data_IF_631623121033
#
_entry.id   IF_631623121033
#
_cell.length_a   1.000
_cell.length_b   1.000
_cell.length_c   1.000
_cell.angle_alpha   90.00
_cell.angle_beta   90.00
_cell.angle_gamma   90.00
#
_symmetry.space_group_name_H-M   'P 1'
#
loop_
_entity.id
_entity.type
_entity.pdbx_description
1 polymer ?
#
# COMPACT_ATOMS: atom_id res chain seq x y z
N UNK A 1 14.27 -14.76 10.23
CA UNK A 1 14.44 -16.42 10.35
C UNK A 1 16.05 -17.09 10.76
N UNK A 2 16.09 -17.23 11.55
CA UNK A 2 17.35 -18.36 11.56
C UNK A 2 17.17 -19.98 11.34
N UNK A 3 17.03 -20.14 10.45
CA UNK A 3 17.05 -22.03 10.03
C UNK A 3 18.29 -22.41 11.01
N UNK A 4 17.47 -24.06 11.51
CA UNK A 4 18.51 -24.57 11.89
C UNK A 4 19.87 -25.04 11.36
N UNK A 5 21.00 -25.18 11.85
CA UNK A 5 22.28 -25.45 11.23
C UNK A 5 22.90 -24.51 10.40
N UNK A 6 22.74 -23.05 10.70
CA UNK A 6 22.87 -21.68 10.39
C UNK A 6 24.28 -20.79 11.38
N UNK A 7 25.27 -21.14 12.00
CA UNK A 7 25.72 -20.42 12.57
C UNK A 7 26.15 -19.37 12.93
N UNK A 8 26.57 -18.92 11.50
CA UNK A 8 26.78 -16.87 11.22
C UNK A 8 25.81 -16.65 10.30
N UNK A 9 26.01 -15.64 9.54
CA UNK A 9 25.19 -14.23 8.63
C UNK A 9 25.52 -15.09 7.62
N UNK A 10 24.52 -15.68 6.92
CA UNK A 10 24.11 -16.44 5.26
C UNK A 10 23.49 -15.91 4.57
N UNK A 11 23.59 -15.70 3.15
CA UNK A 11 22.56 -15.75 1.85
C UNK A 11 22.08 -16.76 1.59
N UNK A 12 20.44 -17.07 2.25
CA UNK A 12 19.92 -18.21 1.60
C UNK A 12 18.77 -18.07 1.14
N UNK A 13 18.05 -18.64 -0.22
CA UNK A 13 16.83 -18.56 -0.37
C UNK A 13 15.98 -19.38 0.37
N UNK A 14 14.47 -19.14 0.47
CA UNK A 14 13.61 -19.50 1.44
C UNK A 14 12.80 -20.16 0.12
N UNK A 15 12.70 -21.48 0.33
CA UNK A 15 11.04 -21.81 -0.60
C UNK A 15 10.23 -22.54 0.33
N UNK A 16 9.12 -21.94 1.08
CA UNK A 16 7.68 -22.47 1.39
C UNK A 16 6.74 -23.72 0.18
N UNK A 17 6.34 -25.04 0.76
CA UNK A 17 6.23 -26.11 0.02
C UNK A 17 4.73 -26.50 0.81
N UNK A 18 3.92 -26.75 -0.12
CA UNK A 18 2.64 -27.63 0.17
C UNK A 18 2.29 -28.71 -0.04
N UNK A 19 2.04 -29.98 0.60
CA UNK A 19 1.28 -30.85 0.19
C UNK A 19 0.47 -30.95 -1.13
N UNK A 20 0.96 -31.14 -2.14
CA UNK A 20 0.20 -31.20 -3.32
C UNK A 20 -1.29 -32.45 -2.90
N UNK A 21 -2.60 -32.04 -3.29
CA UNK A 21 -3.77 -32.54 -2.91
C UNK A 21 -4.17 -32.34 -1.25
N UNK A 22 -3.42 -31.95 -0.48
CA UNK A 22 -4.03 -31.62 0.68
C UNK A 22 -5.28 -31.28 0.62
N UNK A 23 -5.98 -31.46 1.16
CA UNK A 23 -7.35 -30.36 1.84
C UNK A 23 -7.13 -29.32 2.89
N UNK A 24 -6.39 -29.44 3.26
CA UNK A 24 -6.01 -28.37 4.98
C UNK A 24 -4.53 -27.45 4.17
N UNK A 25 -3.73 -27.90 3.08
CA UNK A 25 -3.22 -27.10 2.39
C UNK A 25 -2.40 -26.21 3.48
N UNK A 26 -1.46 -27.07 4.50
CA UNK A 26 -0.94 -26.91 5.44
C UNK A 26 0.28 -26.61 4.77
N UNK A 27 1.47 -26.24 5.13
CA UNK A 27 2.98 -25.79 5.16
C UNK A 27 3.75 -27.44 5.15
N UNK A 28 4.20 -28.31 4.70
CA UNK A 28 4.51 -29.24 4.72
C UNK A 28 6.05 -29.10 5.01
N UNK A 29 6.58 -27.80 4.81
CA UNK A 29 8.08 -27.49 4.99
C UNK A 29 8.54 -26.39 4.36
N UNK A 30 10.01 -25.99 4.36
CA UNK A 30 10.52 -25.11 3.58
C UNK A 30 11.72 -25.88 3.05
N UNK A 31 12.66 -25.01 2.07
CA UNK A 31 13.69 -25.34 1.54
C UNK A 31 14.56 -24.44 1.60
N UNK A 32 15.95 -24.40 2.12
CA UNK A 32 17.01 -23.28 2.28
C UNK A 32 17.74 -23.85 1.31
N UNK A 33 18.07 -22.63 0.59
CA UNK A 33 18.87 -22.64 -0.58
C UNK A 33 20.27 -21.73 -0.36
N UNK A 34 21.31 -22.40 -0.25
CA UNK A 34 22.84 -21.81 -0.04
C UNK A 34 23.02 -20.79 -0.95
N UNK A 35 23.94 -20.08 -0.90
CA UNK A 35 24.12 -19.01 -1.73
C UNK A 35 25.58 -18.52 -1.70
N UNK A 36 26.44 -18.96 -0.66
CA UNK A 36 27.95 -18.73 -0.35
C UNK A 36 28.37 -19.69 -1.38
N UNK A 37 29.66 -19.41 -1.65
CA UNK A 37 30.66 -20.02 -2.59
C UNK A 37 30.98 -21.50 -2.47
N UNK A 38 31.55 -22.02 -1.26
CA UNK A 38 31.60 -23.71 -1.40
C UNK A 38 29.95 -24.08 -1.03
N UNK A 39 29.02 -23.91 -0.75
CA UNK A 39 27.51 -24.56 -1.12
C UNK A 39 26.48 -23.90 -1.79
N UNK A 40 27.08 -23.22 -2.53
CA UNK A 40 26.27 -22.60 -3.87
C UNK A 40 25.20 -23.84 -4.56
N UNK A 41 24.10 -23.41 -4.04
CA UNK A 41 22.57 -24.52 -4.70
C UNK A 41 22.54 -25.57 -3.90
N UNK A 42 23.26 -26.09 -2.68
CA UNK A 42 22.72 -26.59 -2.01
C UNK A 42 21.61 -26.92 -1.38
N UNK A 43 20.67 -27.52 -1.20
CA UNK A 43 19.34 -27.74 -0.60
C UNK A 43 18.89 -28.82 0.51
N UNK A 44 18.29 -27.74 1.35
CA UNK A 44 18.18 -28.15 2.97
C UNK A 44 16.44 -28.09 2.90
N UNK A 45 16.25 -29.34 3.58
CA UNK A 45 14.45 -29.41 3.45
C UNK A 45 14.13 -29.57 4.84
N UNK A 46 13.51 -28.81 5.72
CA UNK A 46 12.79 -28.78 6.46
C UNK A 46 11.30 -29.14 6.95
N UNK A 47 11.11 -30.27 7.49
CA UNK A 47 9.99 -30.36 7.64
C UNK A 47 9.21 -30.37 8.98
N UNK A 48 7.95 -30.02 8.45
CA UNK A 48 7.03 -29.44 9.48
C UNK A 48 5.98 -31.19 9.83
N UNK A 49 5.93 -31.23 11.25
CA UNK A 49 6.04 -32.66 11.46
C UNK A 49 4.02 -32.34 11.49
N UNK A 50 3.96 -33.71 10.60
CA UNK A 50 2.69 -34.04 10.48
C UNK A 50 1.69 -33.70 11.33
N UNK A 51 2.26 -34.35 12.76
CA UNK A 51 1.71 -34.37 14.26
C UNK A 51 1.35 -33.36 14.85
N UNK A 52 2.41 -32.09 14.60
CA UNK A 52 2.38 -30.39 14.95
C UNK A 52 0.97 -30.00 16.38
N UNK A 53 0.78 -29.45 16.78
CA UNK A 53 -0.26 -29.11 17.62
C UNK A 53 -0.96 -27.77 17.01
N UNK A 54 0.30 -27.33 16.47
CA UNK A 54 0.03 -25.91 15.95
C UNK A 54 0.01 -26.17 14.54
N UNK A 55 -1.23 -26.24 13.20
CA UNK A 55 -0.77 -26.24 11.80
C UNK A 55 -0.10 -24.90 11.61
N UNK A 56 0.85 -24.61 10.43
CA UNK A 56 1.04 -24.04 10.35
C UNK A 56 0.25 -23.82 8.26
N UNK A 57 0.22 -22.23 7.84
CA UNK A 57 -0.39 -22.47 6.52
C UNK A 57 0.52 -21.67 5.38
N UNK A 58 -0.13 -23.19 4.52
CA UNK A 58 0.69 -23.02 3.19
C UNK A 58 0.33 -22.04 2.85
N UNK A 59 1.87 -21.80 1.61
CA UNK A 59 1.16 -20.70 0.44
C UNK A 59 0.29 -20.80 -0.27
N UNK A 60 -0.62 -21.43 -0.56
CA UNK A 60 -1.89 -20.82 -1.19
C UNK A 60 -3.32 -20.82 0.23
N UNK A 61 -3.15 -21.42 1.24
CA UNK A 61 -4.01 -20.81 2.42
C UNK A 61 -3.65 -19.40 2.47
N UNK A 62 -2.34 -19.46 3.18
CA UNK A 62 -1.99 -17.97 2.93
C UNK A 62 -2.36 -16.74 2.32
N UNK A 63 -2.84 -16.80 0.57
CA UNK A 63 -3.24 -16.52 0.03
C UNK A 63 -4.71 -16.00 0.33
N UNK A 64 -5.48 -17.58 0.72
CA UNK A 64 -7.01 -17.54 1.08
C UNK A 64 -7.08 -16.92 2.23
N UNK A 65 -6.52 -16.55 3.36
CA UNK A 65 -6.10 -15.90 4.39
C UNK A 65 -6.30 -14.51 4.22
N UNK A 66 -5.14 -13.92 3.17
CA UNK A 66 -5.20 -12.46 2.83
C UNK A 66 -6.91 -12.13 1.96
N UNK A 67 -6.96 -12.86 1.05
CA UNK A 67 -8.10 -12.50 0.12
C UNK A 67 -10.05 -12.92 0.81
N UNK A 68 -9.77 -13.20 1.77
CA UNK A 68 -10.75 -12.86 2.89
C UNK A 68 -10.61 -12.19 4.24
N UNK A 69 -9.73 -11.43 4.36
CA UNK A 69 -9.55 -10.79 5.80
C UNK A 69 -10.77 -9.32 4.93
N UNK A 70 -11.36 -8.40 5.50
CA UNK A 70 -12.14 -8.02 4.99
C UNK A 70 -11.74 -6.45 4.89
N UNK A 71 -10.88 -6.31 5.58
CA UNK A 71 -9.88 -4.53 5.37
C UNK A 71 -9.24 -4.97 4.00
N UNK A 72 -8.46 -5.67 3.53
CA UNK A 72 -7.51 -6.26 2.54
C UNK A 72 -8.81 -6.37 1.28
N UNK A 73 -9.70 -7.27 1.08
CA UNK A 73 -11.19 -6.88 0.38
C UNK A 73 -11.64 -5.91 0.35
N UNK A 74 -11.48 -4.90 1.12
CA UNK A 74 -12.45 -3.46 1.00
C UNK A 74 -11.19 -2.98 0.44
N UNK A 75 -9.72 -2.66 0.28
CA UNK A 75 -9.14 -2.06 -0.25
C UNK A 75 -8.15 -2.45 -1.43
N UNK A 76 -8.36 -4.14 -1.98
CA UNK A 76 -8.36 -3.99 -3.16
C UNK A 76 -9.07 -3.67 -4.16
N UNK A 77 -10.34 -3.58 -3.64
CA UNK A 77 -11.56 -2.73 -4.67
C UNK A 77 -10.86 -1.18 -4.99
N UNK A 78 -9.87 -0.69 -4.06
CA UNK A 78 -9.75 0.50 -4.52
C UNK A 78 -8.38 0.96 -5.40
N UNK A 79 -7.34 0.00 -5.21
CA UNK A 79 -6.32 -0.13 -6.10
C UNK A 79 -6.81 -0.41 -7.50
N UNK A 80 -5.84 0.30 -8.34
CA UNK A 80 -5.85 0.27 -9.74
C UNK A 80 -5.34 -1.12 -9.97
N UNK A 81 -5.78 -2.42 -10.51
CA UNK A 81 -5.26 -3.24 -10.96
C UNK A 81 -4.00 -3.98 -10.27
N UNK A 82 -4.41 -4.56 -8.85
CA UNK A 82 -3.56 -4.59 -7.92
C UNK A 82 -2.90 -6.16 -8.17
N UNK A 83 -1.48 -6.17 -7.78
CA UNK A 83 -0.74 -7.62 -8.55
C UNK A 83 -0.52 -7.81 -7.07
N UNK A 84 -0.76 -9.06 -6.48
CA UNK A 84 -0.60 -9.61 -5.06
C UNK A 84 0.86 -10.11 -5.62
N UNK A 85 2.19 -9.91 -4.06
CA UNK A 85 3.42 -10.14 -4.74
C UNK A 85 3.67 -11.42 -4.05
N UNK A 86 5.16 -12.23 -3.56
CA UNK A 86 5.05 -13.55 -3.47
C UNK A 86 4.95 -13.30 -1.97
N UNK A 87 4.75 -14.28 -1.17
CA UNK A 87 4.80 -14.93 -0.25
C UNK A 87 5.85 -15.04 0.67
N UNK A 88 6.68 -14.43 1.19
CA UNK A 88 7.82 -13.93 1.76
C UNK A 88 7.79 -14.92 3.88
N UNK A 89 8.16 -15.94 3.99
CA UNK A 89 8.00 -16.61 5.00
C UNK A 89 9.07 -15.91 6.09
N UNK A 90 8.64 -15.30 7.10
CA UNK A 90 9.75 -14.60 8.05
C UNK A 90 9.33 -15.11 10.04
N UNK A 91 10.34 -15.79 10.38
CA UNK A 91 10.24 -15.54 12.06
C UNK A 91 10.44 -14.47 12.25
N UNK A 92 9.79 -13.81 13.19
CA UNK A 92 9.83 -12.60 13.76
C UNK A 92 9.34 -12.80 15.07
N UNK A 93 10.46 -12.76 15.87
CA UNK A 93 10.44 -12.87 17.63
C UNK A 93 9.40 -14.37 17.72
N UNK A 94 8.19 -14.49 18.00
CA UNK A 94 7.57 -15.76 18.40
C UNK A 94 6.93 -16.06 17.44
N UNK A 95 6.49 -15.55 16.33
CA UNK A 95 5.63 -15.29 15.41
C UNK A 95 6.18 -15.79 13.88
N UNK A 96 5.81 -17.05 13.30
CA UNK A 96 5.90 -17.16 12.41
C UNK A 96 5.32 -16.29 10.98
N UNK A 97 5.52 -15.62 10.71
CA UNK A 97 4.77 -14.51 9.45
C UNK A 97 5.30 -14.53 7.87
N UNK A 98 4.27 -14.58 7.09
CA UNK A 98 4.22 -14.09 5.91
C UNK A 98 3.93 -12.83 5.38
N UNK A 99 4.78 -12.40 4.78
CA UNK A 99 5.10 -11.21 4.37
C UNK A 99 4.71 -10.69 2.93
N UNK A 100 3.63 -10.56 1.95
CA UNK A 100 2.95 -10.25 1.26
C UNK A 100 2.92 -8.98 0.73
N UNK A 101 4.13 -8.18 -0.19
CA UNK A 101 3.71 -6.98 -0.74
C UNK A 101 2.49 -6.63 -1.80
N UNK A 102 2.04 -5.71 -1.72
CA UNK A 102 0.76 -5.62 -2.54
C UNK A 102 0.97 -4.90 -3.71
N UNK A 103 1.03 -4.37 -4.81
CA UNK A 103 1.60 -3.87 -5.88
C UNK A 103 0.42 -3.24 -6.58
N UNK A 104 0.28 -1.71 -7.27
CA UNK A 104 -0.51 -1.14 -7.89
C UNK A 104 0.74 -1.48 -9.31
N UNK A 105 -0.50 -0.51 -9.96
CA UNK A 105 0.07 -0.13 -11.63
C UNK A 105 0.02 1.39 -11.67
N UNK A 106 0.82 1.71 -11.66
CA UNK A 106 0.51 3.39 -12.06
C UNK A 106 -0.04 3.63 -13.01
N UNK A 107 -0.33 5.12 -13.29
CA UNK A 107 -1.45 5.59 -14.00
C UNK A 107 -0.05 5.82 -16.00
N UNK A 108 1.06 5.27 -16.03
CA UNK A 108 1.73 5.77 -16.90
C UNK A 108 2.24 4.00 -17.59
N UNK A 109 2.09 2.87 -16.87
CA UNK A 109 2.23 1.57 -17.18
C UNK A 109 4.11 1.44 -16.71
N UNK A 110 3.94 0.23 -17.32
CA UNK A 110 5.41 -0.55 -16.04
C UNK A 110 5.92 -0.60 -15.17
N UNK A 111 5.41 0.61 -13.97
CA UNK A 111 6.27 1.09 -13.44
C UNK A 111 4.94 0.64 -12.16
N UNK A 112 5.33 -0.41 -10.88
CA UNK A 112 4.76 -1.33 -9.72
C UNK A 112 5.39 -0.21 -8.96
N UNK A 113 4.08 0.37 -8.07
CA UNK A 113 3.81 0.61 -7.06
C UNK A 113 3.31 -0.21 -5.65
N UNK A 114 4.00 -0.06 -4.43
CA UNK A 114 3.73 -0.86 -3.59
C UNK A 114 2.13 -0.09 -2.59
N UNK A 115 1.46 -0.60 -2.92
CA UNK A 115 0.25 -0.29 -2.50
C UNK A 115 0.07 -0.91 -0.65
N UNK A 116 0.14 -2.09 -0.57
CA UNK A 116 0.52 -2.35 1.04
C UNK A 116 1.05 -3.09 1.13
N UNK A 117 1.62 -3.88 2.01
CA UNK A 117 2.36 -5.26 2.74
C UNK A 117 1.38 -5.45 3.47
N UNK A 118 0.84 -7.07 2.94
CA UNK A 118 0.36 -7.58 4.42
C UNK A 118 1.16 -8.65 5.29
N UNK A 119 1.15 -8.41 6.63
CA UNK A 119 1.38 -9.61 7.41
C UNK A 119 0.44 -10.58 7.96
N UNK A 120 0.59 -11.85 7.20
CA UNK A 120 -0.24 -12.72 7.72
C UNK A 120 0.49 -13.52 8.53
N UNK A 121 -0.37 -14.41 9.74
CA UNK A 121 0.29 -14.95 10.83
C UNK A 121 0.04 -16.51 10.07
N UNK A 122 1.59 -17.29 10.31
CA UNK A 122 1.44 -18.76 9.72
C UNK A 122 0.76 -20.10 10.53
N UNK A 123 0.52 -19.36 11.51
CA UNK A 123 0.05 -20.36 12.88
C UNK A 123 -1.66 -20.41 12.81
N UNK A 124 -2.21 -21.59 12.54
CA UNK A 124 -3.58 -21.37 12.61
C UNK A 124 -3.62 -22.13 13.76
N UNK A 125 -4.71 -21.26 14.48
CA UNK A 125 -5.31 -21.73 15.93
C UNK A 125 -6.98 -21.60 15.59
N UNK A 126 -7.21 -21.27 14.43
CA UNK A 126 -8.88 -21.14 14.18
C UNK A 126 -9.50 -20.22 13.18
N UNK A 127 -8.61 -18.92 13.45
CA UNK A 127 -8.82 -17.99 13.09
C UNK A 127 -7.62 -17.33 12.47
N UNK A 128 -7.78 -16.24 11.04
CA UNK A 128 -6.73 -16.23 10.10
C UNK A 128 -6.27 -14.57 11.23
N UNK A 129 -5.28 -14.02 11.27
CA UNK A 129 -4.53 -12.86 11.33
C UNK A 129 -4.14 -12.64 10.61
N UNK A 130 -4.35 -11.42 9.85
CA UNK A 130 -4.01 -10.52 8.55
C UNK A 130 -3.51 -9.01 9.13
N UNK A 131 -2.39 -8.12 9.26
CA UNK A 131 -2.03 -7.33 9.77
C UNK A 131 -2.10 -6.26 7.98
N UNK A 132 -2.15 -4.76 7.67
CA UNK A 132 -1.95 -4.57 6.41
C UNK A 132 -1.24 -3.26 7.43
N UNK A 133 -0.43 -2.51 5.91
CA UNK A 133 0.26 -1.69 6.61
C UNK A 133 1.40 -1.00 5.09
N UNK A 134 2.05 0.00 5.68
CA UNK A 134 2.72 0.77 4.86
C UNK A 134 4.15 -0.25 4.53
N UNK A 135 4.52 -0.41 5.71
CA UNK A 135 5.99 -1.08 5.84
C UNK A 135 5.59 -2.77 6.67
N UNK A 136 6.92 -3.17 6.06
CA UNK A 136 6.62 -4.36 7.34
C UNK A 136 6.41 -3.89 8.53
N UNK A 137 7.19 -3.52 8.90
CA UNK A 137 6.80 -2.98 11.12
C UNK A 137 6.00 -2.59 10.98
N UNK A 138 4.89 -1.83 10.33
CA UNK A 138 3.46 -1.73 10.51
C UNK A 138 2.56 -2.39 10.17
N UNK A 139 2.57 -3.34 9.07
CA UNK A 139 1.68 -4.29 8.61
C UNK A 139 2.42 -5.37 10.14
N UNK A 140 3.35 -5.74 10.78
CA UNK A 140 4.00 -6.81 11.86
C UNK A 140 2.79 -6.54 13.19
N UNK A 141 2.81 -4.71 13.10
CA UNK A 141 2.01 -4.52 14.52
C UNK A 141 0.86 -4.42 14.13
N UNK A 142 -0.21 -4.48 13.22
CA UNK A 142 -1.31 -4.33 13.31
C UNK A 142 -2.04 -5.75 13.19
N UNK A 143 -0.84 -6.69 12.61
CA UNK A 143 -1.34 -8.10 13.31
C UNK A 143 -0.69 -8.69 14.08
N UNK A 144 -0.04 -8.17 15.13
CA UNK A 144 0.04 -8.32 16.33
C UNK A 144 -1.20 -8.26 17.46
N UNK A 145 -1.89 -6.91 16.91
CA UNK A 145 -2.77 -6.34 17.90
C UNK A 145 -3.81 -6.98 17.87
N UNK A 146 -4.24 -7.90 16.20
CA UNK A 146 -5.60 -8.44 16.12
C UNK A 146 -4.97 -9.93 16.76
N UNK A 147 -4.11 -10.29 16.91
CA UNK A 147 -3.62 -11.39 17.29
C UNK A 147 -4.00 -11.65 19.31
N UNK A 148 -3.38 -10.12 19.61
CA UNK A 148 -4.05 -9.65 21.00
C UNK A 148 -5.49 -9.81 21.60
N UNK A 149 -6.25 -10.05 20.62
CA UNK A 149 -8.20 -9.23 20.27
C UNK A 149 -7.92 -7.46 20.96
N UNK A 150 -6.92 -6.86 20.81
CA UNK A 150 -7.04 -5.28 20.99
C UNK A 150 -7.82 -4.67 19.67
N UNK A 151 -9.14 -4.76 19.59
CA UNK A 151 -9.56 -3.70 18.77
C UNK A 151 -8.76 -2.79 18.24
N UNK A 152 -8.29 -2.07 16.94
CA UNK A 152 -7.35 -1.42 16.72
C UNK A 152 -7.63 0.06 17.54
N UNK A 153 -6.26 0.21 18.25
CA UNK A 153 -6.44 1.08 19.22
C UNK A 153 -6.37 2.88 18.20
N UNK A 154 -7.90 3.40 18.48
CA UNK A 154 -7.48 4.70 17.46
C UNK A 154 -6.29 5.64 17.98
N UNK A 155 -5.17 5.39 18.22
CA UNK A 155 -4.07 5.99 19.13
C UNK A 155 -3.04 5.14 18.48
N UNK A 156 -2.95 4.46 17.39
CA UNK A 156 -2.25 4.11 16.26
C UNK A 156 -2.67 5.05 14.92
N UNK A 157 -3.20 5.80 15.22
CA UNK A 157 -3.47 6.63 14.17
C UNK A 157 -3.53 8.28 13.45
N UNK A 158 -1.83 7.91 14.39
CA UNK A 158 -1.20 9.60 14.44
C UNK A 158 0.24 8.69 13.64
N UNK A 159 0.66 8.03 12.88
CA UNK A 159 1.62 7.36 12.17
C UNK A 159 1.45 6.45 11.54
N UNK A 160 1.36 6.04 9.77
CA UNK A 160 2.09 5.02 9.46
C UNK A 160 0.68 3.90 9.07
N UNK A 161 -0.52 4.01 9.30
CA UNK A 161 -1.31 3.38 8.78
C UNK A 161 -1.20 4.33 7.25
N UNK A 162 -1.61 3.11 6.13
CA UNK A 162 -2.15 3.69 4.73
C UNK A 162 -4.12 3.81 5.21
N UNK A 163 -3.82 4.59 6.36
CA UNK A 163 -5.05 4.94 5.79
C UNK A 163 -5.49 5.31 4.35
N UNK A 164 -6.56 4.49 3.99
CA UNK A 164 -6.94 4.81 2.65
C UNK A 164 -7.95 6.05 3.25
N UNK A 165 -7.37 7.40 3.49
CA UNK A 165 -8.19 8.70 3.38
C UNK A 165 -9.37 8.55 2.87
N UNK A 166 -10.61 8.82 3.34
CA UNK A 166 -11.70 8.95 3.02
C UNK A 166 -11.85 9.98 1.96
N UNK A 167 -12.89 10.12 1.12
CA UNK A 167 -12.45 11.16 0.39
C UNK A 167 -12.40 12.08 0.89
N UNK A 168 -13.15 12.70 2.19
CA UNK A 168 -12.85 14.16 2.80
C UNK A 168 -11.79 13.96 3.66
N UNK A 169 -11.13 13.20 4.04
CA UNK A 169 -9.76 12.99 4.50
C UNK A 169 -8.80 13.40 3.24
N UNK A 170 -8.78 12.77 2.13
CA UNK A 170 -8.08 12.85 0.87
C UNK A 170 -8.02 14.46 0.23
N UNK A 171 -9.32 15.01 0.47
CA UNK A 171 -9.52 16.30 0.08
C UNK A 171 -8.89 17.06 0.90
N UNK A 172 -9.06 17.16 2.64
CA UNK A 172 -8.18 17.54 3.64
C UNK A 172 -6.52 17.36 3.56
N UNK A 173 -6.10 16.60 2.97
CA UNK A 173 -4.64 16.25 2.61
C UNK A 173 -4.25 17.23 1.90
N UNK A 174 -4.84 17.71 0.88
CA UNK A 174 -4.94 17.81 -0.29
C UNK A 174 -4.62 19.57 -0.20
N UNK A 175 -5.94 20.12 0.79
CA UNK A 175 -6.20 21.57 1.11
C UNK A 175 -5.27 21.96 1.80
N UNK A 176 -4.76 21.30 2.43
CA UNK A 176 -3.47 21.45 3.55
C UNK A 176 -2.34 21.50 3.23
N UNK A 177 -1.58 21.38 1.78
CA UNK A 177 -0.75 21.54 0.77
C UNK A 177 -1.02 23.05 0.23
N UNK A 178 -1.98 23.40 -0.30
CA UNK A 178 -2.00 24.58 -0.20
C UNK A 178 -2.43 25.13 0.64
N UNK A 179 -2.68 25.48 1.86
CA UNK A 179 -3.10 26.24 2.67
C UNK A 179 -1.11 26.34 3.68
N UNK A 180 -0.36 25.11 3.78
CA UNK A 180 0.82 25.52 4.02
C UNK A 180 2.12 26.17 3.44
N UNK A 181 1.05 26.43 2.32
CA UNK A 181 1.79 27.27 1.15
C UNK A 181 1.01 29.14 1.14
N UNK A 182 0.71 29.20 1.90
CA UNK A 182 -0.26 30.27 2.20
C UNK A 182 -1.18 30.82 1.04
N UNK A 183 -1.74 29.94 0.53
CA UNK A 183 -2.50 29.98 -0.67
C UNK A 183 -4.22 29.70 -0.44
N UNK A 184 -4.82 31.04 -1.02
CA UNK A 184 -6.33 31.04 -1.00
C UNK A 184 -6.93 30.71 -2.12
N UNK A 185 -7.75 29.48 -1.46
CA UNK A 185 -8.73 28.55 -2.20
C UNK A 185 -10.05 29.47 -2.24
N UNK A 186 -10.87 29.17 -3.39
CA UNK A 186 -12.19 29.51 -3.39
C UNK A 186 -12.78 28.91 -4.74
N UNK A 187 -13.93 27.89 -4.20
CA UNK A 187 -14.93 27.37 -5.09
C UNK A 187 -16.23 28.29 -5.25
N UNK A 188 -15.95 28.55 -6.52
CA UNK A 188 -16.53 28.83 -7.84
C UNK A 188 -18.30 27.64 -7.59
N UNK A 189 -19.66 28.98 -7.99
CA UNK A 189 -20.59 28.34 -8.44
C UNK A 189 -20.74 27.37 -9.66
N UNK A 190 -20.13 28.54 -10.45
CA UNK A 190 -20.11 28.04 -11.67
C UNK A 190 -18.77 28.49 -12.25
N UNK A 191 -18.34 27.33 -13.64
CA UNK A 191 -17.08 27.67 -14.15
C UNK A 191 -17.02 27.51 -15.75
N UNK A 192 -16.75 28.72 -15.95
CA UNK A 192 -17.26 28.88 -17.58
C UNK A 192 -15.56 30.22 -18.48
N UNK A 193 -15.06 28.98 -19.21
CA UNK A 193 -13.49 30.16 -19.52
C UNK A 193 -13.95 29.51 -21.46
N UNK A 194 -13.77 30.38 -22.14
CA UNK A 194 -13.44 30.08 -23.48
C UNK A 194 -12.01 29.23 -23.85
N UNK A 195 -11.35 29.21 -23.06
CA UNK A 195 -9.79 28.26 -22.89
C UNK A 195 -10.12 27.71 -22.02
N UNK A 196 -9.64 26.35 -22.09
CA UNK A 196 -9.06 26.01 -20.48
C UNK A 196 -8.23 24.42 -20.87
N UNK A 197 -6.67 24.85 -20.16
CA UNK A 197 -5.34 24.01 -20.37
C UNK A 197 -5.45 22.85 -19.19
N UNK A 198 -5.53 21.91 -19.34
CA UNK A 198 -4.55 20.91 -18.54
C UNK A 198 -3.30 20.79 -18.34
N UNK A 199 -2.61 21.37 -16.90
CA UNK A 199 -1.28 21.07 -17.29
C UNK A 199 -0.33 20.16 -16.35
N UNK A 200 -1.38 19.07 -15.61
CA UNK A 200 -1.28 18.09 -14.97
C UNK A 200 -2.15 17.83 -14.26
N UNK A 201 -2.24 15.83 -14.08
CA UNK A 201 -2.69 14.74 -13.43
C UNK A 201 -2.04 14.18 -12.07
N UNK A 202 -3.03 13.79 -11.28
CA UNK A 202 -1.93 12.44 -10.19
C UNK A 202 -3.29 11.80 -9.65
N UNK A 203 -3.46 10.90 -8.85
CA UNK A 203 -3.77 10.29 -8.35
C UNK A 203 -3.86 10.00 -6.76
N UNK A 204 -4.38 10.50 -6.02
CA UNK A 204 -4.12 10.74 -4.61
C UNK A 204 -5.00 9.18 -3.97
N UNK A 205 -4.94 8.35 -2.98
CA UNK A 205 -5.79 7.48 -2.54
C UNK A 205 -4.64 7.13 -1.25
N UNK A 206 -3.65 7.47 -1.27
CA UNK A 206 -2.93 6.53 -0.25
C UNK A 206 -1.69 8.01 0.35
N UNK A 207 -1.05 7.61 1.84
CA UNK A 207 0.25 8.61 2.17
C UNK A 207 1.07 8.16 1.28
N UNK A 208 1.61 7.19 0.37
CA UNK A 208 2.33 6.93 -0.28
C UNK A 208 1.99 7.80 -1.73
N UNK A 209 1.12 8.24 -2.19
CA UNK A 209 0.88 9.75 -3.24
C UNK A 209 1.08 10.60 -2.48
N UNK A 210 1.44 10.68 -1.78
CA UNK A 210 1.27 12.71 -0.87
C UNK A 210 2.72 12.81 -1.39
N UNK A 211 3.95 12.39 -1.89
CA UNK A 211 4.93 12.92 -2.53
C UNK A 211 4.48 13.66 -4.16
N UNK A 212 4.02 12.93 -4.68
CA UNK A 212 4.25 13.08 -6.13
C UNK A 212 2.83 14.16 -6.01
N UNK A 213 2.23 14.08 -5.02
CA UNK A 213 0.97 15.08 -5.41
C UNK A 213 1.51 16.28 -4.56
N UNK A 214 2.61 16.24 -3.87
CA UNK A 214 3.14 17.44 -3.32
C UNK A 214 3.66 18.00 -4.03
N UNK A 215 4.50 17.54 -5.51
CA UNK A 215 5.40 17.94 -6.23
C UNK A 215 4.18 18.49 -6.99
N UNK A 216 2.98 17.90 -7.68
CA UNK A 216 2.33 18.41 -8.84
C UNK A 216 1.60 19.73 -8.69
N UNK A 217 1.36 19.85 -6.94
CA UNK A 217 0.68 20.93 -6.25
C UNK A 217 1.79 22.19 -6.22
N UNK A 218 3.48 21.70 -6.30
CA UNK A 218 4.17 23.13 -5.67
C UNK A 218 4.57 23.77 -7.42
N UNK A 219 4.34 22.41 -8.00
CA UNK A 219 4.67 22.77 -9.74
C UNK A 219 3.73 24.10 -9.90
N UNK A 220 2.53 23.34 -9.90
CA UNK A 220 0.98 23.93 -10.55
C UNK A 220 1.34 25.19 -9.48
N UNK A 221 1.76 25.66 -8.36
CA UNK A 221 1.52 27.09 -7.66
C UNK A 221 2.60 28.05 -8.36
N UNK A 222 3.85 27.08 -8.84
CA UNK A 222 4.91 27.73 -9.22
C UNK A 222 4.58 28.51 -10.68
N UNK A 223 3.69 27.95 -10.86
CA UNK A 223 2.83 28.54 -12.20
C UNK A 223 2.10 29.47 -12.30
N UNK A 224 1.14 29.61 -11.40
CA UNK A 224 0.16 30.12 -10.91
C UNK A 224 0.60 32.11 -10.28
N UNK A 225 1.82 31.64 -9.93
CA UNK A 225 2.25 32.94 -9.26
C UNK A 225 2.16 33.37 -7.74
N UNK A 226 2.44 34.66 -7.64
CA UNK A 226 2.20 35.21 -5.74
C UNK A 226 0.98 35.79 -6.38
N UNK A 227 0.07 35.40 -4.85
CA UNK A 227 -1.00 36.30 -4.73
C UNK A 227 -2.11 36.15 -5.45
N UNK A 228 -2.26 35.25 -6.35
CA UNK A 228 -3.16 34.63 -7.31
C UNK A 228 -4.29 34.16 -6.72
N UNK A 229 -5.69 33.88 -7.17
CA UNK A 229 -6.39 33.05 -6.76
C UNK A 229 -6.69 32.27 -7.23
N UNK A 230 -6.69 30.73 -7.03
CA UNK A 230 -6.71 29.31 -7.04
C UNK A 230 -8.27 29.03 -6.74
N UNK A 231 -8.79 28.29 -7.52
CA UNK A 231 -10.20 27.93 -8.45
C UNK A 231 -10.53 26.74 -7.63
N UNK A 232 -11.31 26.17 -7.13
CA UNK A 232 -11.22 24.82 -6.49
C UNK A 232 -12.95 24.05 -7.32
N UNK A 233 -12.85 23.18 -7.79
CA UNK A 233 -14.14 22.28 -8.17
C UNK A 233 -14.05 21.22 -8.24
N UNK A 234 -15.18 20.67 -8.24
CA UNK A 234 -15.19 18.74 -8.04
C UNK A 234 -15.92 18.26 -9.38
N UNK A 235 -15.20 17.26 -9.82
CA UNK A 235 -15.76 16.74 -11.04
C UNK A 235 -15.54 15.14 -10.97
N UNK A 236 -16.68 14.79 -11.36
CA UNK A 236 -16.82 12.76 -10.45
C UNK A 236 -16.34 12.40 -9.46
N UNK A 237 -14.94 11.93 -9.96
CA UNK A 237 -13.92 11.05 -8.91
C UNK A 237 -12.60 12.60 -8.75
N UNK A 238 -13.13 13.54 -9.39
CA UNK A 238 -11.69 14.37 -9.32
C UNK A 238 -11.65 15.14 -8.77
N UNK A 239 -11.21 16.25 -7.45
CA UNK A 239 -10.95 17.85 -7.58
C UNK A 239 -9.92 18.36 -8.26
N UNK A 240 -10.54 19.56 -8.79
CA UNK A 240 -9.61 20.07 -10.28
C UNK A 240 -9.21 21.48 -8.85
N UNK A 241 -7.69 22.03 -9.63
CA UNK A 241 -7.41 23.47 -9.22
C UNK A 241 -6.81 23.65 -10.22
N UNK A 242 -7.24 25.20 -10.58
CA UNK A 242 -6.99 26.49 -11.22
C UNK A 242 -6.92 27.35 -11.10
N UNK A 243 -6.63 28.17 -12.15
CA UNK A 243 -5.95 29.68 -12.18
C UNK A 243 -5.86 30.30 -13.13
N UNK A 244 -6.71 31.88 -13.66
CA UNK A 244 -6.74 31.92 -14.41
C UNK A 244 -5.59 33.19 -15.10
N UNK A 245 -5.10 33.31 -16.39
CA UNK A 245 -4.33 34.08 -17.13
C UNK A 245 -4.77 34.71 -18.44
N UNK A 246 -4.11 36.02 -18.48
CA UNK A 246 -4.78 36.53 -19.66
C UNK A 246 -3.59 36.70 -20.26
N UNK A 247 -4.11 35.83 -21.99
CA UNK A 247 -2.69 36.01 -22.65
C UNK A 247 -3.34 36.31 -23.77
N UNK A 248 -3.40 37.50 -24.80
CA UNK A 248 -3.49 38.05 -26.23
C UNK A 248 -4.95 38.68 -25.82
N UNK A 249 -4.77 38.74 -24.75
CA UNK A 249 -6.27 39.49 -24.47
C UNK A 249 -7.73 38.32 -24.26
N UNK A 250 -7.41 37.43 -24.23
CA UNK A 250 -8.31 36.15 -23.66
C UNK A 250 -8.06 35.81 -22.69
N UNK A 251 -8.96 35.34 -21.99
CA UNK A 251 -8.69 34.49 -20.54
C UNK A 251 -9.00 33.01 -20.63
N UNK A 252 -7.94 32.80 -19.90
CA UNK A 252 -7.47 31.21 -19.72
C UNK A 252 -7.58 30.41 -18.70
N UNK A 253 -7.89 29.38 -18.50
CA UNK A 253 -8.07 28.69 -17.34
C UNK A 253 -6.82 27.63 -17.22
N UNK A 254 -6.24 27.54 -16.45
CA UNK A 254 -4.99 26.58 -16.18
C UNK A 254 -5.03 25.86 -15.04
N UNK A 255 -5.12 24.24 -15.05
CA UNK A 255 -5.90 23.45 -13.82
C UNK A 255 -4.96 22.33 -14.27
N UNK A 256 -4.81 21.77 -12.89
CA UNK A 256 -4.62 20.68 -12.50
C UNK A 256 -5.62 19.35 -11.98
N UNK A 257 -5.56 18.37 -12.16
CA UNK A 257 -6.63 17.09 -11.68
C UNK A 257 -5.96 16.65 -10.22
N UNK A 258 -6.59 16.11 -9.91
CA UNK A 258 -5.97 14.85 -8.88
C UNK A 258 -7.52 14.31 -8.46
N UNK A 259 -6.89 13.08 -8.90
CA UNK A 259 -8.19 11.67 -8.24
C UNK A 259 -8.34 11.32 -7.27
N UNK A 260 -9.20 11.82 -6.17
CA UNK A 260 -9.61 11.12 -5.08
C UNK A 260 -10.35 10.17 -4.93
N UNK A 261 -10.81 9.61 -5.82
CA UNK A 261 -12.15 8.51 -5.81
C UNK A 261 -13.22 8.67 -5.41
N UNK A 262 -14.24 7.77 -5.24
CA UNK A 262 -15.41 7.67 -4.70
C UNK A 262 -15.70 7.69 -3.05
#
# INVERSE_FOLDING_TARGET
AKPPGFEEPEFVGLLSLELRGSQGRNLAGYMVVQNDTPNLGHMQFYEVPIESATKLLGPTSVREALDRDPDFAQLKTLLRNPRIGDNILYQVGEHDTYFIPVYTAGAGGVVAQLGTIAAVGAAFTGEYYVGLGDTQESAFEAYLQKVAGIAPTASAASGGMGIVLDKDARLDAVLAIFEGKGIIISTPTTIQFPLSFSIGDTAFYSKADLESTTELVSEFISKAGVGKRILMWEEENRINFGFIKVVDNTSELHYIAIEVGS
#
